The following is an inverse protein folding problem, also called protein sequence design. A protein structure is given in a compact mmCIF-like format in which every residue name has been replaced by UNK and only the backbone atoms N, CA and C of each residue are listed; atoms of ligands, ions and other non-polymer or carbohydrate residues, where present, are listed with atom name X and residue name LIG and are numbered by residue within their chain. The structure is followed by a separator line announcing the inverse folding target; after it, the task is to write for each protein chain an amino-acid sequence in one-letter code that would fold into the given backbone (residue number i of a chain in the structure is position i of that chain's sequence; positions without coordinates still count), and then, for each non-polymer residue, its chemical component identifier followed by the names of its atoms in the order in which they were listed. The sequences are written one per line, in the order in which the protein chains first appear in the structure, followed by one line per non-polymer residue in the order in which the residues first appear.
data_IF_849043491172
#
_entry.id   IF_849043491172
#
_cell.length_a   1.000
_cell.length_b   1.000
_cell.length_c   1.000
_cell.angle_alpha   90.00
_cell.angle_beta   90.00
_cell.angle_gamma   90.00
#
_symmetry.space_group_name_H-M   'P 1'
#
loop_
_entity.id
_entity.type
_entity.pdbx_description
1 polymer ?
#
# COMPACT_ATOMS: atom_id res chain seq x y z
N UNK A 1 -12.43 2.61 -20.55
CA UNK A 1 -11.22 3.23 -19.52
C UNK A 1 -11.56 2.75 -18.75
N UNK A 2 -10.90 2.28 -17.35
CA UNK A 2 -10.78 1.85 -15.90
C UNK A 2 -10.46 3.74 -15.45
N UNK A 3 -11.45 3.55 -14.42
CA UNK A 3 -10.89 4.85 -13.02
C UNK A 3 -10.11 4.44 -12.39
N UNK A 4 -9.55 5.87 -12.26
CA UNK A 4 -7.94 5.73 -11.24
C UNK A 4 -8.15 5.12 -9.88
N UNK A 5 -8.04 3.84 -9.61
CA UNK A 5 -8.20 3.22 -8.45
C UNK A 5 -6.84 4.53 -7.19
N UNK A 6 -6.99 4.06 -6.18
CA UNK A 6 -6.54 4.72 -4.79
C UNK A 6 -5.47 3.27 -3.84
N UNK A 7 -4.30 2.96 -4.70
CA UNK A 7 -3.79 2.15 -4.03
C UNK A 7 -2.87 2.01 -3.21
N UNK A 8 -2.66 1.23 -1.96
CA UNK A 8 -2.13 1.60 -1.04
C UNK A 8 -0.49 0.59 -1.29
N UNK A 9 0.44 0.72 -0.92
CA UNK A 9 1.93 -0.02 -1.37
C UNK A 9 2.53 0.27 0.34
N UNK A 10 2.43 -0.99 0.69
CA UNK A 10 3.32 -1.45 1.81
C UNK A 10 4.43 -2.26 1.83
N UNK A 11 5.69 -1.91 1.86
CA UNK A 11 6.94 -2.37 1.54
C UNK A 11 7.56 -1.39 2.65
N UNK A 12 8.61 -2.39 3.16
CA UNK A 12 9.98 -2.18 3.93
C UNK A 12 11.11 -1.46 3.34
N UNK A 13 11.43 -1.90 1.97
CA UNK A 13 12.88 -1.72 1.22
C UNK A 13 11.88 0.02 0.49
N UNK A 14 12.38 0.95 0.49
CA UNK A 14 12.39 2.36 -0.07
C UNK A 14 11.97 2.06 -1.70
N UNK A 15 13.54 1.23 -2.14
CA UNK A 15 13.61 1.48 -3.42
C UNK A 15 12.78 0.32 -4.48
N UNK A 16 12.61 -0.16 -3.95
CA UNK A 16 10.90 -1.34 -4.34
C UNK A 16 9.61 -0.51 -3.92
N UNK A 17 9.44 -0.11 -2.87
CA UNK A 17 8.41 0.71 -2.64
C UNK A 17 8.25 1.78 -3.54
N UNK A 18 9.02 3.06 -4.11
CA UNK A 18 9.05 4.04 -5.04
C UNK A 18 9.27 3.46 -6.60
N UNK A 19 9.64 2.34 -6.89
CA UNK A 19 9.69 1.90 -8.41
C UNK A 19 8.10 1.18 -8.25
N UNK A 20 7.53 0.34 -7.65
CA UNK A 20 5.93 0.42 -7.43
C UNK A 20 5.16 1.20 -7.74
N UNK A 21 5.54 2.49 -6.85
CA UNK A 21 4.85 3.57 -7.16
C UNK A 21 4.79 4.12 -8.35
N UNK A 22 5.80 4.25 -8.35
CA UNK A 22 6.04 4.70 -9.88
C UNK A 22 5.47 4.13 -10.91
N UNK A 23 5.60 3.38 -11.21
CA UNK A 23 4.37 2.50 -11.99
C UNK A 23 3.21 2.39 -11.89
N UNK A 24 2.42 2.44 -10.88
CA UNK A 24 1.13 2.78 -10.41
C UNK A 24 0.96 4.11 -11.19
N UNK A 25 1.59 4.97 -10.61
CA UNK A 25 1.17 6.53 -11.50
C UNK A 25 1.19 6.59 -12.52
N UNK A 26 2.16 6.08 -13.38
CA UNK A 26 2.12 6.01 -14.36
C UNK A 26 1.39 5.81 -15.78
N UNK A 27 0.93 4.33 -14.45
CA UNK A 27 -0.34 4.14 -14.69
C UNK A 27 -1.97 4.57 -14.73
N UNK A 28 -1.70 5.28 -14.21
CA UNK A 28 -2.81 6.12 -14.09
C UNK A 28 -3.09 6.75 -12.64
N UNK A 29 -2.91 5.42 -11.82
CA UNK A 29 -3.27 5.32 -10.58
C UNK A 29 -2.74 5.90 -9.40
N UNK A 30 -3.92 6.42 -8.16
CA UNK A 30 -3.34 7.32 -7.42
C UNK A 30 -2.42 6.25 -6.27
N UNK A 31 -1.47 6.62 -6.13
CA UNK A 31 -0.27 5.70 -4.73
C UNK A 31 -0.53 6.79 -3.24
N UNK A 32 -1.07 5.75 -2.98
CA UNK A 32 -1.61 6.10 -1.21
C UNK A 32 -0.22 5.00 -0.17
N UNK A 33 0.63 6.09 0.27
CA UNK A 33 1.93 5.45 0.86
C UNK A 33 3.38 6.08 0.14
N UNK A 34 4.39 5.64 0.12
CA UNK A 34 4.24 4.12 0.57
C UNK A 34 4.52 3.92 2.17
N UNK A 35 3.85 2.47 2.97
CA UNK A 35 4.17 2.46 4.11
C UNK A 35 5.38 1.46 4.57
N UNK A 36 6.02 1.90 5.10
CA UNK A 36 7.44 1.11 5.74
C UNK A 36 7.04 -0.25 6.74
N UNK A 37 5.76 -0.30 7.36
CA UNK A 37 5.83 -1.06 8.49
C UNK A 37 3.87 -1.33 8.23
N UNK A 38 3.74 -1.95 9.02
CA UNK A 38 1.89 -2.67 9.32
C UNK A 38 1.29 -0.72 10.30
N UNK A 39 1.84 -0.47 11.05
CA UNK A 39 1.76 0.80 12.10
C UNK A 39 1.58 1.78 11.14
N UNK A 40 2.34 1.84 9.97
CA UNK A 40 1.98 3.11 8.85
C UNK A 40 0.79 2.74 7.86
N UNK A 41 0.32 1.69 7.86
CA UNK A 41 -0.54 1.30 6.71
C UNK A 41 -1.14 1.41 7.52
N UNK A 42 -1.61 0.92 8.64
CA UNK A 42 -3.19 0.94 8.90
C UNK A 42 -3.45 2.82 9.30
N UNK A 43 -2.34 3.37 9.58
CA UNK A 43 -3.05 4.96 9.60
C UNK A 43 -3.26 4.84 8.59
N UNK A 44 -2.35 4.60 7.37
CA UNK A 44 -2.98 5.69 5.87
C UNK A 44 -4.43 4.65 6.21
N UNK A 45 -4.91 3.67 6.16
CA UNK A 45 -6.13 2.90 5.72
C UNK A 45 -7.36 3.97 6.71
N UNK A 46 -6.63 4.41 7.88
CA UNK A 46 -7.89 4.99 8.81
C UNK A 46 -8.16 6.50 7.76
N UNK A 47 -7.04 7.30 7.54
CA UNK A 47 -6.70 8.77 7.20
C UNK A 47 -7.02 8.97 5.78
N UNK A 48 -7.17 7.76 4.54
CA UNK A 48 -7.48 7.75 3.25
C UNK A 48 -8.66 6.79 2.62
N UNK A 49 -9.37 6.66 1.87
CA UNK A 49 -9.97 5.38 1.18
C UNK A 49 -8.99 4.67 0.42
N UNK A 50 -9.25 3.19 -0.10
CA UNK A 50 -8.38 2.50 -0.08
C UNK A 50 -8.85 1.46 -0.95
N UNK A 51 -9.04 1.10 -2.31
CA UNK A 51 -9.81 0.64 -3.08
C UNK A 51 -8.92 -0.69 -3.39
N UNK A 52 -7.26 -0.77 -3.44
CA UNK A 52 -6.48 -2.21 -4.02
C UNK A 52 -5.40 -1.79 -2.48
N UNK A 53 -4.25 -3.04 -2.06
CA UNK A 53 -3.51 -2.76 -1.29
C UNK A 53 -2.01 -4.00 -2.20
N UNK A 54 -0.95 -3.24 -2.32
CA UNK A 54 -0.29 -4.32 -2.50
C UNK A 54 0.74 -4.23 -1.26
N UNK A 55 1.02 -6.01 -0.68
CA UNK A 55 1.50 -5.59 0.76
C UNK A 55 2.40 -6.75 0.21
N UNK A 56 3.69 -6.68 0.58
CA UNK A 56 4.90 -7.07 0.87
C UNK A 56 4.77 -8.09 2.19
N UNK A 57 4.58 -9.34 2.21
CA UNK A 57 4.46 -10.34 3.26
C UNK A 57 5.13 -10.05 4.20
N UNK A 58 6.46 -10.02 4.13
CA UNK A 58 7.36 -9.60 5.00
C UNK A 58 7.76 -8.15 5.33
N UNK A 59 7.54 -7.41 6.60
CA UNK A 59 7.92 -6.43 6.64
C UNK A 59 8.50 -6.14 8.18
N UNK A 60 9.96 -6.41 8.13
CA UNK A 60 10.93 -6.38 8.99
C UNK A 60 10.52 -7.55 9.53
N UNK A 61 10.59 -7.33 11.32
CA UNK A 61 9.87 -8.66 12.33
C UNK A 61 8.52 -8.98 12.04
N UNK A 62 8.04 -8.22 11.17
CA UNK A 62 6.28 -8.03 11.21
C UNK A 62 5.68 -8.86 9.69
N UNK A 63 4.39 -8.85 9.76
CA UNK A 63 3.62 -9.44 8.68
C UNK A 63 2.63 -8.50 8.37
N UNK A 64 2.38 -8.38 6.66
CA UNK A 64 1.02 -7.40 6.61
C UNK A 64 0.01 -8.52 6.70
N UNK A 65 0.05 -9.30 7.38
CA UNK A 65 -1.78 -9.98 7.61
C UNK A 65 -2.65 -9.34 8.17
N UNK A 66 -2.14 -8.69 9.44
CA UNK A 66 -2.93 -7.42 9.84
C UNK A 66 -3.34 -6.37 8.93
N UNK A 67 -3.15 -6.10 8.05
CA UNK A 67 -3.43 -5.06 7.26
C UNK A 67 -4.92 -5.62 6.42
N UNK A 68 -3.79 -6.80 6.02
CA UNK A 68 -5.19 -7.44 4.78
C UNK A 68 -6.61 -7.95 5.84
N UNK A 69 -6.80 -8.35 6.41
CA UNK A 69 -7.64 -8.54 8.25
C UNK A 69 -8.33 -7.24 7.86
N UNK A 70 -7.82 -6.24 8.19
CA UNK A 70 -8.49 -4.23 8.11
C UNK A 70 -8.82 -4.47 6.93
N UNK A 71 -8.50 -4.44 5.64
CA UNK A 71 -9.37 -4.53 4.72
C UNK A 71 -10.20 -5.27 3.76
N UNK A 72 -10.63 -6.46 4.43
CA UNK A 72 -11.51 -7.25 4.73
C UNK A 72 -13.11 -6.80 4.78
N UNK A 73 -13.20 -5.18 5.19
CA UNK A 73 -14.27 -4.89 5.67
C UNK A 73 -14.99 -4.29 4.64
#
# INVERSE_FOLDING_TARGET
MTDPLRVLVVEDEWLIAEDIAACLRDSGHQVIGPAPSVAAALRLIAENPVDVALLDVQLHSETSLAIAEELKT
#
